data_IF_675041771741
#
_entry.id   IF_675041771741
#
_cell.length_a   1.000
_cell.length_b   1.000
_cell.length_c   1.000
_cell.angle_alpha   90.00
_cell.angle_beta   90.00
_cell.angle_gamma   90.00
#
_symmetry.space_group_name_H-M   'P 1'
#
loop_
_entity.id
_entity.type
_entity.pdbx_description
1 polymer ?
#
# COMPACT_ATOMS: atom_id res chain seq x y z
N UNK A 1 27.90 -34.54 12.74
CA UNK A 1 26.85 -34.50 12.58
C UNK A 1 26.14 -33.58 13.14
N UNK A 2 26.19 -31.97 12.47
CA UNK A 2 25.66 -31.09 13.04
C UNK A 2 24.00 -30.89 13.65
N UNK A 3 23.97 -30.71 14.66
CA UNK A 3 22.42 -30.11 14.97
C UNK A 3 21.86 -28.84 14.61
N UNK A 4 21.06 -29.20 13.56
CA UNK A 4 19.91 -27.96 13.21
C UNK A 4 20.08 -27.17 14.87
N UNK A 5 19.67 -26.19 14.79
CA UNK A 5 19.16 -25.23 15.89
C UNK A 5 18.13 -25.56 15.81
N UNK A 6 17.50 -25.53 17.08
CA UNK A 6 15.86 -26.21 17.67
C UNK A 6 14.94 -24.36 16.52
N UNK A 7 15.09 -23.55 16.07
CA UNK A 7 14.83 -22.50 16.07
C UNK A 7 13.93 -23.10 14.56
N UNK A 8 14.22 -24.39 13.88
CA UNK A 8 13.11 -24.51 12.78
C UNK A 8 12.26 -25.44 13.15
N UNK A 9 12.26 -26.29 14.41
CA UNK A 9 10.99 -27.10 14.88
C UNK A 9 9.55 -26.24 15.66
N UNK A 10 9.30 -25.15 15.43
CA UNK A 10 8.39 -24.17 16.25
C UNK A 10 7.87 -23.27 14.91
N UNK A 11 7.72 -23.96 14.03
CA UNK A 11 6.76 -22.80 12.94
C UNK A 11 5.13 -23.50 12.89
N UNK A 12 4.78 -22.44 13.42
CA UNK A 12 3.56 -22.72 14.35
C UNK A 12 2.33 -22.51 12.54
N UNK A 13 1.43 -24.21 12.97
CA UNK A 13 0.77 -24.65 12.01
C UNK A 13 -0.09 -23.22 11.64
N UNK A 14 0.27 -23.20 10.18
CA UNK A 14 -0.12 -21.96 9.45
C UNK A 14 0.86 -20.64 9.01
N UNK A 15 1.66 -20.73 9.53
CA UNK A 15 2.93 -19.51 9.30
C UNK A 15 3.56 -19.18 7.80
N UNK A 16 3.34 -20.26 6.67
CA UNK A 16 3.77 -20.48 5.27
C UNK A 16 2.46 -19.67 5.06
N UNK A 17 1.31 -19.93 5.45
CA UNK A 17 0.01 -19.26 4.59
C UNK A 17 0.23 -17.83 4.99
N UNK A 18 0.20 -17.48 6.23
CA UNK A 18 0.43 -16.13 6.40
C UNK A 18 1.24 -15.39 5.98
N UNK A 19 2.36 -15.85 5.83
CA UNK A 19 3.79 -15.48 4.90
C UNK A 19 3.74 -15.11 3.31
N UNK A 20 2.66 -16.07 2.91
CA UNK A 20 2.35 -16.30 1.66
C UNK A 20 1.28 -14.80 1.61
N UNK A 21 0.51 -14.78 2.24
CA UNK A 21 -0.45 -14.30 1.96
C UNK A 21 0.42 -12.51 1.99
N UNK A 22 0.46 -12.41 2.99
CA UNK A 22 1.74 -11.29 3.40
C UNK A 22 2.48 -10.97 2.06
N UNK A 23 3.27 -11.90 1.82
CA UNK A 23 4.27 -11.96 0.40
C UNK A 23 3.52 -11.37 -0.62
N UNK A 24 2.43 -11.70 -1.36
CA UNK A 24 1.59 -11.78 -2.53
C UNK A 24 0.94 -10.10 -2.23
N UNK A 25 0.46 -9.90 -1.08
CA UNK A 25 -0.13 -8.49 -0.96
C UNK A 25 1.34 -7.11 -1.02
N UNK A 26 2.08 -7.32 -0.28
CA UNK A 26 2.82 -6.69 -0.46
C UNK A 26 3.56 -6.50 -2.03
N UNK A 27 4.04 -7.87 -2.89
CA UNK A 27 4.08 -7.88 -4.16
C UNK A 27 2.90 -7.05 -4.79
N UNK A 28 1.88 -7.19 -4.79
CA UNK A 28 0.68 -6.57 -5.73
C UNK A 28 1.05 -4.43 -5.24
N UNK A 29 0.83 -4.32 -3.99
CA UNK A 29 1.25 -3.29 -3.22
C UNK A 29 2.47 -3.04 -4.21
N UNK A 30 3.55 -2.94 -4.39
CA UNK A 30 4.61 -2.53 -5.10
C UNK A 30 4.57 -2.77 -6.45
N UNK A 31 3.82 -3.51 -7.28
CA UNK A 31 3.83 -3.58 -8.93
C UNK A 31 2.90 -2.27 -8.81
N UNK A 32 1.72 -2.00 -8.46
CA UNK A 32 1.36 -0.99 -8.57
C UNK A 32 1.99 0.44 -8.55
N UNK A 33 2.76 0.32 -7.43
CA UNK A 33 3.52 1.45 -7.00
C UNK A 33 4.56 1.53 -8.26
N UNK A 34 5.44 0.76 -9.16
CA UNK A 34 5.69 0.84 -10.16
C UNK A 34 5.31 0.92 -11.53
N UNK A 35 4.07 0.55 -11.15
CA UNK A 35 3.03 0.46 -12.73
C UNK A 35 2.66 1.66 -12.91
N UNK A 36 2.44 2.59 -11.58
CA UNK A 36 1.85 3.41 -12.12
C UNK A 36 2.66 5.03 -12.39
N UNK A 37 3.76 5.65 -12.77
CA UNK A 37 5.17 6.20 -13.31
C UNK A 37 4.76 5.77 -14.82
N UNK A 38 4.50 4.56 -15.35
CA UNK A 38 3.91 4.01 -16.65
C UNK A 38 2.86 4.77 -17.22
N UNK A 39 1.75 4.89 -16.55
CA UNK A 39 0.48 4.99 -16.76
C UNK A 39 0.31 6.63 -16.67
N UNK A 40 1.31 7.62 -15.90
CA UNK A 40 1.39 9.22 -15.54
C UNK A 40 1.18 9.49 -16.91
N UNK A 41 2.13 9.58 -18.31
CA UNK A 41 2.20 9.97 -19.62
C UNK A 41 0.07 10.02 -20.33
N UNK A 42 -0.36 8.68 -19.87
CA UNK A 42 -1.52 8.29 -20.38
C UNK A 42 -2.65 8.82 -19.73
N UNK A 43 -2.45 9.36 -18.51
CA UNK A 43 -3.37 9.87 -17.66
C UNK A 43 -3.29 11.31 -17.64
N UNK A 44 -2.39 12.04 -17.87
CA UNK A 44 -2.14 13.00 -17.99
C UNK A 44 -2.82 14.04 -19.52
N UNK A 45 -2.74 13.02 -20.17
CA UNK A 45 -3.36 13.18 -21.59
C UNK A 45 -5.23 13.47 -21.67
N UNK A 46 -5.24 12.12 -20.29
CA UNK A 46 -6.50 11.70 -20.43
C UNK A 46 -7.34 12.73 -19.80
N UNK A 47 -6.84 13.39 -18.64
CA UNK A 47 -7.19 14.09 -17.75
C UNK A 47 -6.74 15.25 -17.85
N UNK A 48 -6.43 15.95 -18.51
CA UNK A 48 -5.64 17.33 -18.94
C UNK A 48 -4.95 17.88 -17.90
N UNK A 49 -3.64 17.57 -16.94
CA UNK A 49 -3.18 17.64 -16.29
C UNK A 49 -1.53 17.75 -16.38
N UNK A 50 -0.70 18.67 -16.27
CA UNK A 50 0.67 18.80 -16.12
C UNK A 50 1.76 18.40 -15.45
N UNK A 51 2.50 18.42 -15.17
CA UNK A 51 3.56 18.28 -14.59
C UNK A 51 3.33 18.69 -12.83
N UNK A 52 3.45 19.92 -13.09
CA UNK A 52 2.43 20.19 -11.33
C UNK A 52 1.90 20.00 -10.90
N UNK A 53 0.91 19.36 -11.31
CA UNK A 53 0.05 18.60 -10.91
C UNK A 53 0.47 17.40 -10.27
N UNK A 54 1.43 16.60 -11.01
CA UNK A 54 1.57 15.79 -10.77
C UNK A 54 2.53 15.19 -9.72
N UNK A 55 3.37 16.36 -9.78
CA UNK A 55 4.36 16.61 -8.33
C UNK A 55 3.47 17.13 -7.48
N UNK A 56 2.03 17.46 -7.39
CA UNK A 56 1.17 17.93 -6.13
C UNK A 56 0.80 16.65 -5.72
N UNK A 57 0.52 15.71 -6.72
CA UNK A 57 -0.10 14.24 -6.81
C UNK A 57 0.93 13.32 -6.00
N UNK A 58 2.05 13.20 -6.40
CA UNK A 58 3.01 12.33 -5.63
C UNK A 58 3.55 13.15 -4.16
N UNK A 59 3.86 14.02 -4.40
CA UNK A 59 4.13 14.73 -2.71
C UNK A 59 2.78 14.88 -1.63
N UNK A 60 1.85 14.91 -2.23
CA UNK A 60 0.15 14.93 -0.94
C UNK A 60 0.25 13.61 -0.55
N UNK A 61 -0.23 12.42 -1.75
CA UNK A 61 -0.07 11.49 -1.60
C UNK A 61 1.24 10.38 -0.66
N UNK A 62 2.43 10.96 -1.02
CA UNK A 62 3.29 10.36 0.04
C UNK A 62 3.05 11.02 1.35
N UNK A 63 2.85 12.28 1.21
CA UNK A 63 2.35 12.70 3.07
C UNK A 63 2.03 12.49 3.52
N UNK A 64 0.44 11.79 3.26
CA UNK A 64 -0.49 10.70 3.84
C UNK A 64 0.02 9.77 3.83
N UNK A 65 1.11 8.67 3.07
CA UNK A 65 1.35 7.19 3.25
C UNK A 65 2.75 7.74 4.71
N UNK A 66 3.52 8.87 4.33
CA UNK A 66 4.72 8.22 5.50
C UNK A 66 4.08 8.81 6.45
N UNK A 67 3.20 9.87 6.59
CA UNK A 67 3.03 10.56 7.61
C UNK A 67 2.50 9.64 8.91
N UNK A 68 1.10 8.91 8.69
CA UNK A 68 0.43 7.76 9.29
C UNK A 68 1.27 6.72 9.34
N UNK A 69 2.10 6.03 8.64
CA UNK A 69 3.23 5.24 9.12
C UNK A 69 3.29 5.42 10.29
N UNK A 70 3.98 6.71 10.68
CA UNK A 70 4.38 7.01 12.04
C UNK A 70 3.47 6.91 12.91
N UNK A 71 2.18 6.90 12.46
CA UNK A 71 0.85 7.08 13.64
C UNK A 71 0.43 5.17 13.64
N UNK A 72 0.26 4.39 12.32
CA UNK A 72 0.50 3.51 12.61
C UNK A 72 1.45 2.68 13.59
N UNK A 73 2.71 2.71 13.32
CA UNK A 73 3.81 2.30 13.93
C UNK A 73 3.65 2.53 15.74
N UNK A 74 3.26 3.75 16.30
CA UNK A 74 2.86 3.96 17.70
C UNK A 74 1.84 3.78 18.08
N UNK A 75 0.17 3.60 16.97
CA UNK A 75 -0.70 2.67 17.28
C UNK A 75 -0.63 1.07 17.79
N UNK A 76 0.28 0.33 16.63
CA UNK A 76 0.60 -0.67 16.81
C UNK A 76 1.11 -1.21 18.15
N UNK A 77 1.59 -0.20 19.01
CA UNK A 77 1.55 -0.72 20.54
C UNK A 77 0.51 -1.25 21.43
N UNK A 78 -0.38 -1.03 21.12
CA UNK A 78 -1.83 -1.26 21.48
C UNK A 78 -2.69 -1.87 20.81
N UNK A 79 -2.75 -2.05 19.30
CA UNK A 79 -3.90 -3.14 18.40
C UNK A 79 -2.67 -3.76 17.96
N UNK A 80 -3.31 -5.24 17.79
CA UNK A 80 -3.13 -6.46 17.08
C UNK A 80 -2.21 -6.11 15.69
N UNK A 81 -1.41 -6.19 15.76
CA UNK A 81 -0.36 -6.03 14.00
C UNK A 81 -1.30 -7.14 12.93
N UNK A 82 -1.84 -7.58 13.23
CA UNK A 82 -2.28 -9.06 11.90
C UNK A 82 -3.59 -8.26 11.54
N UNK A 83 -4.76 -7.28 12.80
CA UNK A 83 -5.98 -6.46 12.39
C UNK A 83 -5.52 -5.61 11.38
N UNK A 84 -4.09 -4.64 12.27
CA UNK A 84 -3.66 -3.49 11.41
C UNK A 84 -3.41 -4.13 9.76
N UNK A 85 -3.03 -4.80 9.70
CA UNK A 85 -2.44 -5.51 7.81
C UNK A 85 -3.31 -5.95 7.27
N UNK A 86 -4.19 -6.02 7.58
CA UNK A 86 -5.46 -7.19 7.14
C UNK A 86 -6.52 -6.51 6.73
N UNK A 87 -6.57 -5.00 7.41
CA UNK A 87 -8.11 -3.91 7.76
C UNK A 87 -7.28 -3.17 6.28
N UNK A 88 -6.14 -2.73 6.81
CA UNK A 88 -5.49 -1.71 5.67
C UNK A 88 -4.86 -1.97 4.23
N UNK A 89 -4.79 -3.67 4.15
CA UNK A 89 -4.33 -3.97 2.96
C UNK A 89 -5.64 -4.40 1.72
N UNK A 90 -6.72 -4.78 2.57
CA UNK A 90 -8.27 -5.07 1.94
C UNK A 90 -8.60 -3.22 1.52
N UNK A 91 -8.32 -2.33 2.55
CA UNK A 91 -9.06 -1.10 1.91
C UNK A 91 -8.05 -0.21 1.14
N UNK A 92 -7.22 -0.47 1.25
CA UNK A 92 -5.99 -0.18 -0.16
C UNK A 92 -6.37 -0.88 -1.30
N UNK A 93 -6.37 -1.94 -1.50
CA UNK A 93 -6.63 -2.98 -2.48
C UNK A 93 -8.31 -1.82 -3.24
N UNK A 94 -9.33 -2.19 -2.64
CA UNK A 94 -10.55 -0.83 -2.78
C UNK A 94 -10.36 0.33 -3.56
N UNK A 95 -9.10 0.75 -2.43
CA UNK A 95 -9.00 2.44 -3.27
C UNK A 95 -8.10 2.55 -4.19
N UNK A 96 -7.51 1.41 -4.68
CA UNK A 96 -6.66 0.96 -6.56
C UNK A 96 -7.95 0.59 -7.22
N UNK A 97 -8.76 -0.18 -6.97
CA UNK A 97 -9.80 0.08 -8.25
C UNK A 97 -10.63 0.79 -8.32
N UNK A 98 -11.25 2.32 -6.94
CA UNK A 98 -11.77 3.31 -7.15
C UNK A 98 -10.76 4.52 -8.28
N UNK A 99 -9.31 4.01 -7.85
CA UNK A 99 -8.53 5.19 -8.37
C UNK A 99 -8.44 4.88 -9.93
N UNK A 100 -8.66 3.94 -10.24
CA UNK A 100 -9.08 3.13 -11.64
C UNK A 100 -10.71 3.89 -12.84
N UNK A 101 -11.09 3.95 -11.76
CA UNK A 101 -12.51 4.50 -12.27
C UNK A 101 -11.96 6.59 -12.14
N UNK A 102 -11.05 6.59 -11.48
CA UNK A 102 -11.45 8.76 -11.40
C UNK A 102 -11.80 9.52 -13.10
N UNK A 103 -12.17 10.35 -13.30
CA UNK A 103 -12.26 11.00 -13.83
C UNK A 103 -12.52 12.53 -14.04
N UNK A 104 -11.59 12.91 -13.23
CA UNK A 104 -10.83 14.14 -12.57
C UNK A 104 -9.72 14.21 -11.94
N UNK A 105 -8.25 14.93 -12.34
CA UNK A 105 -7.66 14.71 -11.40
C UNK A 105 -8.03 15.49 -9.85
N UNK A 106 -8.62 15.74 -9.33
CA UNK A 106 -9.00 15.80 -8.04
C UNK A 106 -9.91 14.57 -7.35
N UNK A 107 -10.17 13.78 -8.42
CA UNK A 107 -11.16 11.92 -7.69
C UNK A 107 -9.73 11.03 -7.46
N UNK A 108 -8.34 12.04 -8.60
CA UNK A 108 -7.72 10.88 -8.33
C UNK A 108 -6.17 10.72 -7.86
N UNK A 109 -6.31 12.04 -7.18
CA UNK A 109 -5.39 13.09 -5.86
C UNK A 109 -6.44 12.47 -4.60
N UNK A 110 -7.43 12.32 -4.13
CA UNK A 110 -8.23 11.78 -3.44
C UNK A 110 -7.90 10.05 -2.99
N UNK A 111 -8.28 9.40 -4.50
CA UNK A 111 -7.91 7.80 -4.25
C UNK A 111 -6.51 8.16 -4.53
N UNK A 112 -5.94 8.16 -4.43
CA UNK A 112 -4.32 8.61 -4.44
C UNK A 112 -4.01 8.75 -2.94
N UNK A 113 -4.27 9.66 -2.41
CA UNK A 113 -3.76 9.55 -0.85
C UNK A 113 -4.63 8.69 -0.01
N UNK A 114 -5.70 8.23 -0.33
CA UNK A 114 -6.36 7.39 0.53
C UNK A 114 -6.06 6.06 0.27
N UNK A 115 -5.38 5.66 -0.59
CA UNK A 115 -4.50 4.52 -1.45
C UNK A 115 -3.27 4.35 -0.22
N UNK A 116 -2.88 5.62 -0.46
CA UNK A 116 -1.45 5.86 1.04
C UNK A 116 -1.66 5.78 2.05
N UNK A 117 -3.22 5.95 2.54
CA UNK A 117 -3.53 6.48 4.00
C UNK A 117 -3.82 4.65 4.55
N UNK A 118 -4.67 3.96 3.47
CA UNK A 118 -4.89 2.64 3.84
C UNK A 118 -3.25 1.88 3.96
N UNK A 119 -2.73 1.79 3.18
CA UNK A 119 -1.56 0.98 2.84
C UNK A 119 -0.22 1.38 3.96
N UNK A 120 -0.62 2.16 5.13
CA UNK A 120 0.43 2.56 6.02
C UNK A 120 0.65 1.35 6.89
N UNK A 121 0.36 0.55 7.09
CA UNK A 121 0.52 -0.71 8.73
C UNK A 121 1.77 -0.97 8.25
#
# INVERSE_FOLDING_TARGET
MATLPAAVSDVRPGAYRVLALVAAAHAVNHAYTALLPILYPAMMAELGFGYRHLGLLIGVSQVFGQGLQFVTGYVGRFVQRKVLLGVGTVAQGICFGLAGLSQSFLHLLAWQSLTRLAGSP
#
